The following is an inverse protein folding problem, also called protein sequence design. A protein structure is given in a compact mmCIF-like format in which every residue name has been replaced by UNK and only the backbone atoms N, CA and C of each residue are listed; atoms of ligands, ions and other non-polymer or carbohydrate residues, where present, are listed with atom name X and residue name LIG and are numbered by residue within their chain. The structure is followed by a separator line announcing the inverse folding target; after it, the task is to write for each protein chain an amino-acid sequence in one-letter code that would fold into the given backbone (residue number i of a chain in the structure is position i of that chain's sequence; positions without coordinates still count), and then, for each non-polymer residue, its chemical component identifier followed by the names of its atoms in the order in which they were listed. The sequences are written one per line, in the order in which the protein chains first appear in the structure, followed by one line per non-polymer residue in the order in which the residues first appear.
data_IF_106781470275
#
_entry.id   IF_106781470275
#
_cell.length_a   1.000
_cell.length_b   1.000
_cell.length_c   1.000
_cell.angle_alpha   90.00
_cell.angle_beta   90.00
_cell.angle_gamma   90.00
#
_symmetry.space_group_name_H-M   'P 1'
#
loop_
_entity.id
_entity.type
_entity.pdbx_description
1 polymer ?
#
# COMPACT_ATOMS: atom_id res chain seq x y z
N UNK A 1 47.06 -5.76 -23.18
CA UNK A 1 46.22 -5.91 -21.28
C UNK A 1 46.62 -4.56 -20.73
N UNK A 2 45.51 -3.07 -20.61
CA UNK A 2 45.50 -2.52 -20.01
C UNK A 2 44.63 -2.38 -18.74
N UNK A 3 45.00 -2.27 -17.33
CA UNK A 3 44.21 -2.57 -16.46
C UNK A 3 44.02 -0.96 -15.71
N UNK A 4 42.81 -0.65 -16.41
CA UNK A 4 42.14 0.86 -15.98
C UNK A 4 41.92 0.52 -14.38
N UNK A 5 42.17 1.12 -13.34
CA UNK A 5 41.74 1.17 -11.78
C UNK A 5 40.97 2.12 -12.04
N UNK A 6 39.56 2.18 -11.61
CA UNK A 6 38.52 3.04 -11.48
C UNK A 6 39.06 3.78 -9.95
N UNK A 7 39.65 4.81 -9.55
CA UNK A 7 39.60 5.45 -8.25
C UNK A 7 37.96 6.01 -7.79
N UNK A 8 38.13 5.36 -6.93
CA UNK A 8 36.42 5.58 -5.84
C UNK A 8 36.81 7.05 -5.49
N UNK A 9 35.86 8.10 -5.84
CA UNK A 9 35.93 9.54 -5.37
C UNK A 9 35.43 9.80 -3.99
N UNK A 10 35.86 9.58 -2.55
CA UNK A 10 35.36 10.03 -1.63
C UNK A 10 33.82 10.40 -1.60
N UNK A 11 32.55 10.39 -1.28
CA UNK A 11 31.69 10.80 -1.16
C UNK A 11 31.54 12.09 -0.61
N UNK A 12 31.25 13.28 -1.11
CA UNK A 12 30.84 15.02 -0.89
C UNK A 12 29.44 14.43 -0.19
N UNK A 13 29.43 15.20 0.85
CA UNK A 13 27.98 14.88 1.71
C UNK A 13 26.81 15.99 1.15
N UNK A 14 25.76 15.66 1.46
CA UNK A 14 24.61 16.34 0.60
C UNK A 14 24.95 17.65 0.18
N UNK A 15 24.61 18.32 -0.96
CA UNK A 15 24.94 19.94 -0.71
C UNK A 15 23.99 20.32 -0.37
N UNK A 16 24.22 21.55 0.14
CA UNK A 16 22.81 22.20 0.71
C UNK A 16 21.89 22.50 -0.04
N UNK A 17 22.32 23.38 -1.50
CA UNK A 17 20.70 23.31 -2.51
C UNK A 17 20.63 21.28 -2.68
N UNK A 18 20.87 20.19 -2.46
CA UNK A 18 20.12 19.21 -2.64
C UNK A 18 19.62 19.04 -1.57
N UNK A 19 19.94 19.57 -0.11
CA UNK A 19 19.21 19.28 1.17
C UNK A 19 17.87 20.22 0.81
N UNK A 20 18.25 21.39 0.59
CA UNK A 20 16.69 22.41 0.10
C UNK A 20 15.68 22.14 -0.82
N UNK A 21 16.57 21.28 -1.53
CA UNK A 21 15.46 20.40 -2.86
C UNK A 21 14.83 19.53 -2.03
N UNK A 22 15.40 18.94 -1.43
CA UNK A 22 14.97 17.51 -0.73
C UNK A 22 13.42 17.88 0.40
N UNK A 23 13.89 19.24 0.85
CA UNK A 23 13.02 19.70 1.82
C UNK A 23 11.79 20.11 1.17
N UNK A 24 11.88 21.04 0.39
CA UNK A 24 11.35 21.72 -0.60
C UNK A 24 9.89 20.56 -1.36
N UNK A 25 10.84 19.19 -1.92
CA UNK A 25 10.03 18.03 -2.43
C UNK A 25 8.59 17.63 -1.08
N UNK A 26 9.90 17.35 0.16
CA UNK A 26 8.84 16.92 1.24
C UNK A 26 7.27 17.49 1.62
N UNK A 27 7.72 18.95 1.47
CA UNK A 27 6.59 20.25 1.35
C UNK A 27 5.26 20.16 0.48
N UNK A 28 6.24 19.74 -0.57
CA UNK A 28 4.97 19.33 -1.76
C UNK A 28 4.30 18.14 -1.81
N UNK A 29 5.23 17.03 -1.61
CA UNK A 29 3.82 16.13 -0.58
C UNK A 29 3.23 15.83 0.46
N UNK A 30 3.52 16.76 1.46
CA UNK A 30 2.62 16.89 2.48
C UNK A 30 1.60 17.75 1.58
N UNK A 31 1.34 18.83 0.78
CA UNK A 31 0.59 19.50 0.38
C UNK A 31 -0.43 18.52 -0.62
N UNK A 32 0.50 17.96 -1.19
CA UNK A 32 -0.69 16.47 -2.09
C UNK A 32 -0.79 15.91 -1.70
N UNK A 33 -0.72 14.98 -0.78
CA UNK A 33 -1.51 13.88 0.34
C UNK A 33 -2.51 13.85 0.96
N UNK A 34 -2.25 15.29 1.86
CA UNK A 34 -3.39 15.35 2.56
C UNK A 34 -4.46 16.10 2.17
N UNK A 35 -4.49 16.45 1.14
CA UNK A 35 -5.86 16.80 0.36
C UNK A 35 -6.82 15.47 0.26
N UNK A 36 -6.18 14.58 -0.05
CA UNK A 36 -7.22 13.05 0.18
C UNK A 36 -7.32 12.80 1.44
N UNK A 37 -7.58 13.39 2.68
CA UNK A 37 -8.17 12.77 3.63
C UNK A 37 -9.37 13.19 4.02
N UNK A 38 -10.26 12.62 4.08
CA UNK A 38 -11.91 12.31 4.37
C UNK A 38 -12.26 13.74 4.69
N UNK A 39 -11.94 14.04 6.07
CA UNK A 39 -12.28 15.01 7.05
C UNK A 39 -11.08 16.09 7.76
N UNK A 40 -11.24 17.14 7.83
CA UNK A 40 -10.16 17.81 8.38
C UNK A 40 -9.54 17.27 9.36
N UNK A 41 -9.51 16.19 10.33
CA UNK A 41 -9.10 15.16 11.39
C UNK A 41 -8.29 14.56 10.41
N UNK A 42 -8.70 14.10 9.27
CA UNK A 42 -7.73 12.85 8.53
C UNK A 42 -6.06 13.61 7.76
N UNK A 43 -6.93 14.96 7.11
CA UNK A 43 -6.11 15.51 6.55
C UNK A 43 -4.99 16.42 7.52
N UNK A 44 -5.03 16.71 8.34
CA UNK A 44 -3.93 16.82 9.68
C UNK A 44 -3.57 15.45 10.14
N UNK A 45 -3.92 14.94 10.12
CA UNK A 45 -2.85 13.61 10.85
C UNK A 45 -2.24 13.41 10.07
N UNK A 46 -2.31 13.39 8.21
CA UNK A 46 -1.61 12.64 6.92
C UNK A 46 -0.56 13.90 7.34
N UNK A 47 -0.61 15.24 7.29
CA UNK A 47 0.32 16.52 7.14
C UNK A 47 1.21 16.09 8.92
N UNK A 48 1.01 15.54 9.75
CA UNK A 48 1.29 15.21 10.91
C UNK A 48 2.83 14.27 10.53
N UNK A 49 2.13 12.98 10.25
CA UNK A 49 2.83 11.98 10.25
C UNK A 49 4.17 12.52 9.00
N UNK A 50 3.66 12.75 7.63
CA UNK A 50 4.69 13.53 7.01
C UNK A 50 5.73 14.35 7.52
N UNK A 51 4.83 15.76 8.30
CA UNK A 51 6.28 16.24 8.83
C UNK A 51 7.16 15.46 9.71
N UNK A 52 6.53 14.35 10.80
CA UNK A 52 7.45 13.69 11.57
C UNK A 52 8.62 12.71 10.45
N UNK A 53 8.37 11.70 9.11
CA UNK A 53 9.13 11.73 8.20
C UNK A 53 10.26 12.88 7.93
N UNK A 54 9.75 14.16 8.52
CA UNK A 54 11.23 15.08 8.27
C UNK A 54 12.52 15.15 8.81
N UNK A 55 11.91 14.53 9.88
CA UNK A 55 13.02 14.85 11.44
C UNK A 55 14.11 13.93 10.79
N UNK A 56 15.02 13.91 10.71
CA UNK A 56 16.78 13.57 10.34
C UNK A 56 16.90 12.16 10.75
N UNK A 57 16.91 11.27 10.59
CA UNK A 57 17.24 9.98 10.44
C UNK A 57 18.43 9.92 12.03
N UNK A 58 19.35 10.89 12.10
CA UNK A 58 20.41 10.98 12.92
C UNK A 58 20.11 11.17 14.25
N UNK A 59 18.82 12.07 14.30
CA UNK A 59 18.48 12.55 15.37
C UNK A 59 17.19 11.23 15.50
N UNK A 60 16.64 10.72 14.75
CA UNK A 60 15.51 9.09 15.28
C UNK A 60 16.16 7.97 15.50
N UNK A 61 16.86 7.85 16.46
CA UNK A 61 17.35 7.44 17.00
C UNK A 61 16.82 5.92 18.34
N UNK A 62 16.70 5.47 19.32
CA UNK A 62 16.88 4.99 20.32
C UNK A 62 15.12 5.10 20.76
N UNK A 63 14.84 6.14 22.13
CA UNK A 63 13.64 6.22 22.45
C UNK A 63 12.96 7.26 21.39
N UNK A 64 13.30 7.81 20.69
CA UNK A 64 12.46 9.12 19.96
C UNK A 64 12.27 8.02 18.51
N UNK A 65 13.06 7.46 17.88
CA UNK A 65 12.37 6.20 16.59
C UNK A 65 11.26 5.48 17.46
N UNK A 66 11.25 5.38 19.11
CA UNK A 66 9.76 4.09 19.19
C UNK A 66 8.96 5.01 19.69
N UNK A 67 9.15 6.31 20.44
CA UNK A 67 7.57 7.33 20.37
C UNK A 67 7.40 8.14 19.07
N UNK A 68 8.42 8.24 17.72
CA UNK A 68 7.72 8.54 16.56
C UNK A 68 6.79 7.24 15.98
N UNK A 69 7.51 6.18 15.98
CA UNK A 69 6.88 4.77 15.62
C UNK A 69 5.16 4.85 15.95
N UNK A 70 5.69 5.04 17.25
CA UNK A 70 4.36 4.75 17.96
C UNK A 70 2.95 5.92 17.94
N UNK A 71 3.59 7.14 17.41
CA UNK A 71 2.59 8.25 17.12
C UNK A 71 2.24 8.24 15.77
N UNK A 72 3.09 7.47 14.83
CA UNK A 72 2.62 7.44 13.24
C UNK A 72 1.35 6.31 13.48
N UNK A 73 1.42 5.04 14.05
CA UNK A 73 0.64 4.08 13.96
C UNK A 73 -1.06 4.57 14.40
N UNK A 74 -0.80 5.31 15.78
CA UNK A 74 -1.85 5.91 16.02
C UNK A 74 -2.76 6.66 15.56
N UNK A 75 -1.85 7.39 15.03
CA UNK A 75 -2.83 8.48 13.53
C UNK A 75 -3.07 8.12 12.64
N UNK A 76 -2.07 6.93 12.11
CA UNK A 76 -2.68 5.85 10.64
C UNK A 76 -3.92 5.28 10.64
N UNK A 77 -4.08 4.57 11.79
CA UNK A 77 -4.97 3.95 12.26
C UNK A 77 -6.27 4.38 12.79
N UNK A 78 -6.36 6.01 12.37
CA UNK A 78 -7.97 6.81 12.22
C UNK A 78 -8.31 7.62 10.90
N UNK A 79 -7.56 7.63 10.23
CA UNK A 79 -7.29 7.95 8.76
C UNK A 79 -8.16 7.32 7.87
N UNK A 80 -9.21 7.84 7.11
CA UNK A 80 -9.75 7.34 6.03
C UNK A 80 -9.16 8.69 4.94
N UNK A 81 -8.89 7.82 3.64
CA UNK A 81 -8.49 8.87 2.41
C UNK A 81 -9.79 8.58 1.45
N UNK A 82 -9.96 9.65 0.90
CA UNK A 82 -10.84 10.15 -0.19
C UNK A 82 -10.30 9.29 -1.65
N UNK A 83 -10.59 8.55 -2.65
CA UNK A 83 -9.74 9.08 -3.53
C UNK A 83 -10.59 8.55 -4.88
N UNK A 84 -10.77 9.44 -5.51
CA UNK A 84 -12.12 8.56 -6.83
C UNK A 84 -13.20 8.58 -6.59
N UNK A 85 -13.54 9.16 -5.30
CA UNK A 85 -15.07 8.80 -4.32
C UNK A 85 -14.74 7.56 -3.76
N UNK A 86 -13.78 7.10 -3.50
CA UNK A 86 -13.56 5.74 -2.91
C UNK A 86 -12.70 6.11 -1.67
N UNK A 87 -13.16 5.99 -0.21
CA UNK A 87 -13.00 5.67 0.82
C UNK A 87 -12.12 4.63 0.91
N UNK A 88 -11.02 4.95 1.86
CA UNK A 88 -9.73 3.88 2.19
C UNK A 88 -9.49 4.29 4.12
N UNK A 89 -9.97 3.45 4.51
CA UNK A 89 -9.44 2.82 6.24
C UNK A 89 -7.58 2.55 5.51
N UNK A 90 -6.70 2.98 6.19
CA UNK A 90 -4.91 2.60 6.05
C UNK A 90 -5.08 1.24 7.28
N UNK A 91 -3.66 1.51 6.37
CA UNK A 91 -3.03 -0.46 7.20
C UNK A 91 -2.18 0.59 7.47
N UNK A 92 -1.18 1.34 7.34
CA UNK A 92 0.14 1.55 7.70
C UNK A 92 0.31 3.54 6.47
N UNK A 93 1.35 3.37 7.03
CA UNK A 93 1.99 4.86 6.40
C UNK A 93 2.53 4.38 4.82
N UNK A 94 2.82 3.56 4.47
CA UNK A 94 2.75 2.99 2.72
C UNK A 94 1.32 3.59 2.39
N UNK A 95 0.43 2.89 2.89
CA UNK A 95 -0.80 2.52 2.15
C UNK A 95 -1.40 4.40 1.55
N UNK A 96 -1.04 5.65 2.33
CA UNK A 96 -0.85 6.64 2.02
C UNK A 96 -0.47 6.72 0.47
N UNK A 97 0.44 6.50 0.10
CA UNK A 97 1.15 6.31 -1.28
C UNK A 97 0.66 5.71 -2.29
N UNK A 98 0.57 4.32 -1.56
CA UNK A 98 -0.02 3.48 -2.75
C UNK A 98 -1.67 3.74 -3.10
N UNK A 99 -2.53 4.04 -2.04
CA UNK A 99 -3.81 4.56 -2.85
C UNK A 99 -3.68 5.82 -3.23
N UNK A 100 -2.59 6.56 -3.32
CA UNK A 100 -2.76 8.32 -4.42
C UNK A 100 -2.43 7.69 -5.78
N UNK A 101 -3.87 8.32 -6.29
CA UNK A 101 -3.59 8.45 -7.57
C UNK A 101 -2.33 8.53 -8.69
N UNK A 102 -1.56 9.51 -7.87
CA UNK A 102 0.49 9.93 -8.31
C UNK A 102 1.04 8.12 -8.44
N UNK A 103 0.82 7.13 -7.45
CA UNK A 103 0.96 5.86 -7.54
C UNK A 103 0.90 4.91 -8.41
N UNK A 104 1.44 5.05 -9.20
CA UNK A 104 1.57 3.77 -10.66
C UNK A 104 0.50 4.88 -11.71
N UNK A 105 0.47 5.86 -11.89
CA UNK A 105 -0.16 7.01 -12.88
C UNK A 105 -0.62 6.21 -14.29
N UNK A 106 0.50 5.38 -14.73
CA UNK A 106 0.31 4.59 -16.20
C UNK A 106 -0.19 3.87 -16.12
N UNK A 107 -1.08 3.08 -15.07
CA UNK A 107 -1.61 1.87 -14.88
C UNK A 107 -3.53 2.55 -15.80
N UNK A 108 -3.80 3.91 -15.64
CA UNK A 108 -4.50 3.73 -16.07
C UNK A 108 -4.77 4.22 -17.73
N UNK A 109 -3.61 3.81 -18.24
CA UNK A 109 -3.78 4.12 -19.69
C UNK A 109 -3.96 2.89 -20.27
N UNK A 110 -4.19 1.49 -19.31
CA UNK A 110 -4.22 -0.07 -19.59
C UNK A 110 -5.39 -0.51 -18.80
N UNK A 111 -5.64 -0.32 -18.00
CA UNK A 111 -6.75 -0.26 -17.04
C UNK A 111 -7.84 0.22 -17.11
N UNK A 112 -8.99 -0.60 -17.98
CA UNK A 112 -10.22 0.14 -18.61
C UNK A 112 -11.27 -0.74 -18.42
N UNK A 113 -11.87 -0.94 -17.14
CA UNK A 113 -12.81 -1.72 -16.76
C UNK A 113 -13.77 -1.31 -17.83
N UNK A 114 -15.15 -2.46 -17.82
CA UNK A 114 -16.41 -1.68 -18.19
C UNK A 114 -17.44 -2.13 -17.36
N UNK A 115 -18.43 -1.85 -17.57
CA UNK A 115 -20.26 -1.64 -16.98
C UNK A 115 -20.45 -3.68 -16.91
N UNK A 116 -20.48 -3.96 -16.23
CA UNK A 116 -20.69 -5.94 -15.83
C UNK A 116 -19.91 -6.55 -16.60
N UNK A 117 -18.54 -6.33 -16.55
CA UNK A 117 -17.20 -7.05 -16.52
C UNK A 117 -16.82 -8.00 -15.30
N UNK A 118 -15.84 -8.62 -15.47
CA UNK A 118 -15.55 -9.48 -14.36
C UNK A 118 -14.05 -8.89 -14.43
N UNK A 119 -13.74 -8.52 -13.08
CA UNK A 119 -12.24 -8.34 -12.97
C UNK A 119 -11.67 -8.90 -11.20
N UNK A 120 -10.45 -9.48 -12.29
CA UNK A 120 -9.53 -10.22 -10.85
C UNK A 120 -8.16 -9.68 -10.64
N UNK A 121 -8.26 -9.21 -8.75
CA UNK A 121 -7.24 -8.49 -7.99
C UNK A 121 -6.46 -9.08 -7.28
N UNK A 122 -4.78 -9.89 -8.15
CA UNK A 122 -4.22 -10.85 -7.23
C UNK A 122 -3.55 -10.12 -6.61
N UNK A 123 -3.02 -10.18 -5.18
CA UNK A 123 -2.52 -9.17 -4.59
C UNK A 123 -3.52 -7.97 -3.56
N UNK A 124 -4.62 -8.25 -3.83
CA UNK A 124 -5.33 -7.03 -3.67
C UNK A 124 -5.28 -6.21 -2.40
N UNK A 125 -3.99 -6.41 -1.49
CA UNK A 125 -3.57 -5.62 -0.61
C UNK A 125 -5.16 -5.39 0.28
N UNK A 126 -5.21 -3.95 0.71
CA UNK A 126 -6.45 -3.10 1.30
C UNK A 126 -7.38 -2.82 0.11
N UNK A 127 -7.37 -2.82 -1.03
CA UNK A 127 -8.88 -2.84 -2.05
C UNK A 127 -8.15 -1.46 -3.39
N UNK A 128 -6.76 -1.38 -3.47
CA UNK A 128 -6.32 0.17 -4.80
C UNK A 128 -7.38 -0.23 -5.49
N UNK A 129 -7.18 -1.57 -6.24
CA UNK A 129 -7.49 -1.50 -7.85
C UNK A 129 -8.92 -2.20 -7.64
N UNK A 130 -9.59 -3.48 -6.67
CA UNK A 130 -10.26 -3.92 -6.45
C UNK A 130 -12.06 -3.34 -6.28
N UNK A 131 -11.43 -1.77 -4.93
CA UNK A 131 -12.62 -1.00 -4.67
C UNK A 131 -12.83 0.00 -6.08
N UNK A 132 -12.34 0.47 -6.46
CA UNK A 132 -12.00 1.48 -7.64
C UNK A 132 -12.79 0.12 -9.09
N UNK A 133 -12.54 -0.82 -9.27
CA UNK A 133 -12.94 -1.40 -10.34
C UNK A 133 -14.25 -1.74 -10.26
N UNK A 134 -14.31 -1.85 -9.13
CA UNK A 134 -15.91 -2.22 -8.51
C UNK A 134 -17.17 -1.45 -8.99
N UNK A 135 -16.52 0.00 -8.70
CA UNK A 135 -17.08 1.42 -8.86
C UNK A 135 -17.82 0.91 -10.61
N UNK A 136 -16.75 1.17 -11.21
CA UNK A 136 -16.73 1.18 -12.50
C UNK A 136 -17.66 0.18 -13.45
N UNK A 137 -17.20 -1.64 -12.96
CA UNK A 137 -17.97 -2.15 -13.51
C UNK A 137 -19.37 -2.56 -12.94
N UNK A 138 -20.00 -1.81 -11.75
CA UNK A 138 -21.22 -1.51 -11.20
C UNK A 138 -22.03 -3.06 -10.75
N UNK A 139 -23.21 -2.58 -10.56
CA UNK A 139 -23.72 -3.94 -9.92
C UNK A 139 -24.11 -5.09 -10.78
N UNK A 140 -23.91 -5.10 -12.10
CA UNK A 140 -24.16 -6.42 -12.96
C UNK A 140 -22.44 -7.20 -13.25
N UNK A 141 -21.31 -6.52 -12.80
CA UNK A 141 -20.00 -6.65 -13.22
C UNK A 141 -19.36 -7.58 -11.59
N UNK A 142 -18.34 -8.33 -11.49
CA UNK A 142 -17.52 -8.72 -10.45
C UNK A 142 -16.55 -8.76 -10.56
N UNK A 143 -15.92 -8.17 -8.92
CA UNK A 143 -14.44 -8.32 -8.81
C UNK A 143 -14.45 -9.35 -8.00
N UNK A 144 -13.32 -10.05 -7.95
CA UNK A 144 -12.81 -11.39 -7.21
C UNK A 144 -11.45 -11.17 -6.98
N UNK A 145 -10.97 -10.48 -5.57
CA UNK A 145 -10.13 -9.85 -4.93
C UNK A 145 -9.56 -10.85 -4.13
N UNK A 146 -8.57 -11.33 -4.35
CA UNK A 146 -7.15 -12.31 -3.75
C UNK A 146 -6.38 -11.46 -2.52
N UNK A 147 -5.94 -11.44 -1.36
CA UNK A 147 -4.97 -11.13 -0.88
C UNK A 147 -4.60 -12.23 0.56
N UNK A 148 -3.54 -12.26 -0.09
CA UNK A 148 -2.92 -13.58 0.96
C UNK A 148 -3.02 -13.06 2.66
N UNK A 149 -2.78 -11.84 2.73
CA UNK A 149 -2.26 -11.53 4.45
C UNK A 149 -3.56 -11.25 5.04
N UNK A 150 -3.67 -11.95 6.06
CA UNK A 150 -4.71 -11.78 7.11
C UNK A 150 -5.31 -10.84 7.48
N UNK A 151 -4.05 -9.68 8.00
CA UNK A 151 -4.19 -8.49 8.60
C UNK A 151 -4.63 -7.56 7.24
N UNK A 152 -4.07 -7.58 5.78
CA UNK A 152 -4.44 -6.76 4.87
C UNK A 152 -6.07 -7.19 4.42
N UNK A 153 -6.20 -8.12 4.25
CA UNK A 153 -7.50 -8.69 3.88
C UNK A 153 -8.81 -8.48 4.97
N UNK A 154 -8.49 -8.40 6.01
CA UNK A 154 -9.14 -7.89 7.07
C UNK A 154 -9.75 -6.23 6.81
N UNK A 155 -8.22 -5.51 6.16
CA UNK A 155 -8.33 -3.91 5.90
C UNK A 155 -9.45 -3.92 5.09
N UNK A 156 -9.19 -4.59 3.78
CA UNK A 156 -9.44 -4.77 2.71
C UNK A 156 -11.45 -5.37 2.66
N UNK A 157 -11.73 -5.67 3.31
CA UNK A 157 -13.43 -6.11 3.80
C UNK A 157 -13.73 -4.86 4.35
N UNK A 158 -12.78 -4.20 5.41
CA UNK A 158 -13.42 -3.12 5.74
C UNK A 158 -13.83 -1.90 4.99
N UNK A 159 -13.17 -1.84 4.01
CA UNK A 159 -13.14 -0.77 2.80
C UNK A 159 -13.95 -0.89 2.19
N UNK A 160 -14.43 -2.72 1.87
CA UNK A 160 -15.52 -2.99 0.93
C UNK A 160 -17.07 -2.54 1.64
N UNK A 161 -16.72 -2.47 3.05
CA UNK A 161 -18.22 -2.19 3.64
C UNK A 161 -18.00 -0.65 4.20
N UNK A 162 -17.08 0.36 4.02
CA UNK A 162 -16.79 1.42 4.09
C UNK A 162 -17.77 2.24 2.80
N UNK A 163 -17.59 1.77 1.80
CA UNK A 163 -17.99 2.10 0.58
C UNK A 163 -19.70 1.61 0.11
N UNK A 164 -19.99 0.54 0.93
CA UNK A 164 -21.21 -0.20 0.39
C UNK A 164 -20.88 -0.72 -0.40
N UNK A 165 -19.54 -1.82 -0.71
CA UNK A 165 -19.26 -2.09 -2.03
C UNK A 165 -19.73 -4.16 -2.14
N UNK A 166 -21.19 -4.10 -2.89
CA UNK A 166 -21.63 -5.71 -2.58
C UNK A 166 -20.88 -6.57 -3.68
N UNK A 167 -20.18 -6.22 -5.07
CA UNK A 167 -20.05 -7.02 -5.94
C UNK A 167 -18.39 -6.99 -5.91
N UNK A 168 -18.03 -7.36 -4.54
CA UNK A 168 -16.42 -8.13 -4.58
C UNK A 168 -16.73 -9.14 -3.37
N UNK A 169 -16.31 -10.30 -4.12
CA UNK A 169 -15.52 -11.35 -3.70
C UNK A 169 -14.00 -11.36 -3.47
N UNK A 170 -14.23 -11.23 -2.04
CA UNK A 170 -12.81 -11.48 -1.41
C UNK A 170 -12.19 -12.85 -0.65
N UNK A 171 -10.93 -13.17 -0.97
CA UNK A 171 -10.70 -14.48 -0.18
C UNK A 171 -8.93 -14.38 0.11
N UNK A 172 -9.15 -14.75 1.04
CA UNK A 172 -8.18 -14.70 1.76
C UNK A 172 -6.66 -16.10 1.71
N UNK A 173 -6.47 -16.18 0.41
CA UNK A 173 -5.51 -16.87 0.51
C UNK A 173 -4.24 -16.41 -0.55
N UNK A 174 -3.22 -16.96 -0.82
CA UNK A 174 -2.20 -16.82 -1.35
C UNK A 174 -2.87 -17.52 -3.27
N UNK A 175 -2.70 -16.83 -4.52
CA UNK A 175 -2.66 -16.69 -5.41
C UNK A 175 -1.68 -17.83 -5.55
N UNK A 176 -1.51 -19.21 -6.15
CA UNK A 176 -0.23 -20.43 -6.13
C UNK A 176 -0.06 -20.97 -7.03
N UNK A 177 1.08 -21.79 -7.74
CA UNK A 177 0.94 -22.60 -8.37
C UNK A 177 -0.11 -24.11 -8.13
N UNK A 178 -0.32 -24.08 -6.92
CA UNK A 178 -0.83 -25.52 -6.53
C UNK A 178 -1.63 -25.18 -5.21
N UNK A 179 -2.51 -25.63 -4.77
CA UNK A 179 -3.74 -25.98 -3.68
C UNK A 179 -2.34 -26.65 -2.25
N UNK A 180 -2.58 -25.65 -1.02
CA UNK A 180 -1.76 -25.94 -0.44
C UNK A 180 -1.76 -24.99 1.16
N UNK A 181 -0.76 -25.06 2.09
CA UNK A 181 -0.03 -23.75 3.05
C UNK A 181 1.17 -23.42 2.42
N UNK A 182 1.28 -22.06 2.36
CA UNK A 182 2.62 -21.28 2.46
C UNK A 182 2.83 -20.90 3.90
N UNK A 183 4.37 -19.88 3.41
CA UNK A 183 4.78 -19.76 4.61
C UNK A 183 4.92 -18.42 3.77
N UNK A 184 4.29 -16.74 4.23
CA UNK A 184 3.79 -15.37 3.77
C UNK A 184 4.93 -14.91 4.92
N UNK A 185 5.94 -15.02 4.26
CA UNK A 185 7.25 -13.99 5.55
C UNK A 185 6.75 -12.43 5.24
N UNK A 186 6.45 -11.63 6.46
CA UNK A 186 5.75 -10.43 7.37
C UNK A 186 7.26 -9.25 6.51
N UNK A 187 6.41 -8.43 5.47
CA UNK A 187 7.27 -7.55 5.32
C UNK A 187 7.32 -6.25 6.60
N UNK A 188 8.22 -5.37 6.31
CA UNK A 188 8.28 -4.13 7.15
C UNK A 188 7.53 -3.23 7.09
N UNK A 189 6.29 -3.63 6.14
CA UNK A 189 5.14 -2.61 5.23
C UNK A 189 4.06 -3.70 4.62
N UNK A 190 2.79 -3.76 5.11
CA UNK A 190 1.90 -4.30 4.38
C UNK A 190 1.97 -4.53 2.95
N UNK A 191 2.86 -3.94 2.04
CA UNK A 191 2.75 -3.98 0.78
C UNK A 191 3.99 -4.71 0.55
N UNK A 192 4.90 -5.34 1.36
CA UNK A 192 6.44 -5.81 1.08
C UNK A 192 5.94 -7.49 1.71
N UNK A 193 4.87 -8.18 1.83
CA UNK A 193 4.64 -9.07 2.77
C UNK A 193 5.11 -10.16 1.29
N UNK A 194 5.57 -11.82 1.51
CA UNK A 194 6.58 -12.30 0.13
C UNK A 194 6.03 -13.50 0.75
N UNK A 195 6.33 -14.56 -0.22
CA UNK A 195 6.48 -15.83 -0.22
C UNK A 195 7.64 -16.20 -0.79
N UNK A 196 8.26 -15.71 -0.93
CA UNK A 196 9.83 -15.64 -1.81
C UNK A 196 10.95 -15.24 -0.60
N UNK A 197 10.81 -14.11 -0.62
CA UNK A 197 11.49 -13.26 0.19
C UNK A 197 11.66 -13.14 1.83
N UNK A 198 12.35 -13.82 2.62
CA UNK A 198 12.18 -13.98 4.56
C UNK A 198 13.28 -12.15 4.62
N UNK A 199 12.48 -11.66 5.42
CA UNK A 199 12.47 -10.01 5.73
C UNK A 199 13.33 -10.40 6.86
N UNK A 200 13.08 -11.53 7.69
CA UNK A 200 13.96 -11.77 8.94
C UNK A 200 12.93 -11.27 10.01
N UNK A 201 11.87 -10.90 9.61
CA UNK A 201 10.82 -10.34 10.63
C UNK A 201 9.57 -11.28 11.21
N UNK A 202 9.30 -12.58 10.52
CA UNK A 202 8.56 -13.59 11.03
C UNK A 202 7.55 -14.00 9.74
N UNK A 203 6.69 -14.95 10.17
CA UNK A 203 5.89 -15.36 8.83
C UNK A 203 4.64 -15.83 9.25
N UNK A 204 3.28 -15.60 8.64
CA UNK A 204 2.53 -16.57 8.78
C UNK A 204 1.75 -17.55 8.08
N UNK A 205 1.38 -18.43 8.39
CA UNK A 205 0.81 -19.79 7.22
C UNK A 205 -0.82 -19.21 6.92
N UNK A 206 -0.47 -19.10 5.67
CA UNK A 206 -2.01 -18.71 4.81
C UNK A 206 -1.98 -19.94 3.95
N UNK A 207 -3.45 -20.13 3.55
CA UNK A 207 -3.74 -21.08 2.60
C UNK A 207 -3.33 -20.44 1.24
N UNK A 208 -3.46 -21.39 0.30
CA UNK A 208 -2.71 -20.99 -1.54
C UNK A 208 -3.73 -21.92 -2.35
N UNK A 209 -4.02 -21.32 -3.33
CA UNK A 209 -4.86 -22.19 -4.40
C UNK A 209 -4.43 -21.81 -5.17
N UNK A 210 -4.41 -22.33 -6.60
CA UNK A 210 -4.13 -22.26 -7.97
C UNK A 210 -5.46 -21.54 -8.60
N UNK A 211 -5.18 -20.24 -9.03
CA UNK A 211 -5.93 -19.17 -9.62
C UNK A 211 -7.03 -20.01 -10.67
N UNK A 212 -6.89 -20.88 -11.59
CA UNK A 212 -8.05 -21.57 -12.33
C UNK A 212 -8.62 -22.38 -10.92
N UNK A 213 -8.16 -23.33 -9.79
CA UNK A 213 -9.02 -23.91 -9.33
C UNK A 213 -10.05 -22.83 -8.67
N UNK A 214 -9.57 -22.05 -7.96
CA UNK A 214 -10.05 -20.16 -7.15
C UNK A 214 -11.10 -20.42 -8.05
N UNK A 215 -11.19 -20.31 -9.73
CA UNK A 215 -12.31 -19.80 -10.49
C UNK A 215 -13.68 -20.87 -10.73
N UNK A 216 -13.28 -22.13 -10.74
CA UNK A 216 -14.04 -23.24 -10.93
C UNK A 216 -14.84 -23.23 -9.45
N UNK A 217 -14.08 -22.88 -8.43
CA UNK A 217 -15.63 -22.99 -7.38
C UNK A 217 -16.68 -21.75 -7.19
N UNK A 218 -16.34 -20.96 -8.08
CA UNK A 218 -17.21 -19.94 -7.70
C UNK A 218 -18.53 -19.62 -8.99
#
# INVERSE_FOLDING_TARGET
MRVITMSFNKSRGPSITGFLNSLYKRFLFIKLYSKYGDHLRDKLNIVMILLLDIIPRRLRKGFLKKLIVKIKNVLISKIIMQVNGVKYFLLDRESILIVSPEHEKWIGNYLKPKKGEVFIDVGAHIGKYALQVAKIVGEKGLVIAIEASPINYNVLLKNCRLNNIRNIIALNIAAWKSNGELKLFIGDVGGHHSVKFNSGIGFVKVSAKALDNVLKEL
#
